data_IF_948287167190
#
_entry.id   IF_948287167190
#
_cell.length_a   1.000
_cell.length_b   1.000
_cell.length_c   1.000
_cell.angle_alpha   90.00
_cell.angle_beta   90.00
_cell.angle_gamma   90.00
#
_symmetry.space_group_name_H-M   'P 1'
#
loop_
_entity.id
_entity.type
_entity.pdbx_description
1 polymer ?
#
# COMPACT_ATOMS: atom_id res chain seq x y z
N UNK A 1 -13.82 -2.91 7.52
CA UNK A 1 -12.34 -2.45 7.25
C UNK A 1 -11.69 -3.26 5.95
N UNK A 2 -10.61 -2.35 5.62
CA UNK A 2 -10.22 -2.73 4.21
C UNK A 2 -8.41 -2.79 5.01
N UNK A 3 -7.74 -3.67 4.95
CA UNK A 3 -6.30 -3.63 5.04
C UNK A 3 -5.16 -3.93 3.88
N UNK A 4 -4.12 -3.03 3.81
CA UNK A 4 -3.15 -2.91 2.29
C UNK A 4 -2.01 -2.69 3.15
N UNK A 5 -1.38 -3.78 2.40
CA UNK A 5 0.47 -4.06 2.59
C UNK A 5 0.71 -3.46 1.06
N UNK A 6 1.86 -2.58 1.86
CA UNK A 6 2.69 -1.91 0.42
C UNK A 6 4.43 -2.03 1.06
N UNK A 7 4.72 -3.05 0.28
CA UNK A 7 6.54 -3.48 0.66
C UNK A 7 7.17 -4.44 -0.63
N UNK A 8 7.91 -5.03 -0.21
CA UNK A 8 8.47 -6.09 -1.73
C UNK A 8 7.10 -6.14 -2.72
N UNK A 9 6.00 -6.71 -2.59
CA UNK A 9 4.60 -6.55 -3.05
C UNK A 9 3.82 -5.62 -2.78
N UNK A 10 2.11 -5.98 -3.03
CA UNK A 10 0.96 -5.05 -2.69
C UNK A 10 0.26 -5.81 -2.41
N UNK A 11 -0.46 -5.91 -1.69
CA UNK A 11 -1.31 -7.08 -0.91
C UNK A 11 -2.47 -6.61 0.15
N UNK A 12 -3.59 -6.85 0.02
CA UNK A 12 -4.91 -6.42 0.68
C UNK A 12 -5.62 -7.30 1.05
N UNK A 13 -6.40 -7.39 2.33
CA UNK A 13 -7.28 -8.35 3.15
C UNK A 13 -8.61 -7.66 3.42
N UNK A 14 -9.80 -7.96 3.05
CA UNK A 14 -11.37 -7.26 3.46
C UNK A 14 -11.48 -7.95 4.87
N UNK A 15 -12.20 -7.43 5.68
CA UNK A 15 -12.54 -7.75 7.21
C UNK A 15 -14.12 -7.24 7.35
N UNK A 16 -15.09 -8.01 7.20
CA UNK A 16 -16.64 -7.80 7.24
C UNK A 16 -17.53 -8.66 8.69
N UNK A 17 -17.83 -7.55 9.57
CA UNK A 17 -18.74 -7.77 11.08
C UNK A 17 -17.65 -9.08 11.63
N UNK A 18 -16.47 -8.07 11.58
CA UNK A 18 -15.26 -8.96 12.47
C UNK A 18 -14.67 -10.29 11.53
N UNK A 19 -14.99 -10.92 10.51
CA UNK A 19 -14.92 -11.86 9.69
C UNK A 19 -13.76 -11.34 8.43
N UNK A 20 -13.13 -12.24 8.67
CA UNK A 20 -12.16 -12.12 7.09
C UNK A 20 -12.84 -12.82 6.35
N UNK A 21 -12.93 -12.01 4.61
CA UNK A 21 -13.51 -12.37 3.39
C UNK A 21 -12.17 -13.19 2.86
N UNK A 22 -12.38 -14.25 2.36
CA UNK A 22 -11.42 -14.73 1.53
C UNK A 22 -12.08 -15.16 0.01
N UNK A 23 -13.11 -15.03 -0.37
CA UNK A 23 -13.87 -14.97 -1.70
C UNK A 23 -14.13 -16.19 -2.03
N UNK A 24 -14.63 -16.88 -3.26
CA UNK A 24 -14.39 -18.26 -3.32
C UNK A 24 -13.61 -19.02 -3.63
N UNK A 25 -12.50 -18.64 -3.73
CA UNK A 25 -11.33 -19.28 -4.10
C UNK A 25 -10.04 -18.68 -3.15
N UNK A 26 -10.54 -18.21 -2.03
CA UNK A 26 -9.42 -17.67 -1.07
C UNK A 26 -8.23 -16.34 -1.55
N UNK A 27 -8.82 -15.59 -2.46
CA UNK A 27 -7.89 -14.63 -3.31
C UNK A 27 -9.04 -12.84 -3.14
N UNK A 28 -9.67 -13.03 -2.15
CA UNK A 28 -10.29 -11.84 -2.45
C UNK A 28 -9.36 -10.88 -1.46
N UNK A 29 -9.19 -9.36 -2.32
CA UNK A 29 -8.34 -8.36 -1.23
C UNK A 29 -6.76 -8.67 -1.89
N UNK A 30 -6.70 -9.57 -3.33
CA UNK A 30 -5.36 -9.66 -4.31
C UNK A 30 -5.67 -8.28 -4.73
N UNK A 31 -5.51 -7.40 -4.17
CA UNK A 31 -5.38 -5.45 -5.36
C UNK A 31 -4.20 -5.16 -5.16
N UNK A 32 -2.79 -6.18 -5.58
CA UNK A 32 -1.97 -5.62 -5.85
C UNK A 32 -2.21 -6.44 -7.44
N UNK A 33 -2.69 -7.24 -8.12
CA UNK A 33 -3.27 -7.13 -9.26
C UNK A 33 -4.04 -6.14 -9.88
N UNK A 34 -4.67 -5.11 -9.67
CA UNK A 34 -5.34 -4.38 -10.33
C UNK A 34 -4.17 -3.41 -11.21
N UNK A 35 -4.56 -3.19 -12.51
CA UNK A 35 -4.29 -2.75 -13.69
C UNK A 35 -3.77 -1.34 -13.39
N UNK A 36 -2.27 -1.14 -13.73
CA UNK A 36 -1.62 0.38 -13.89
C UNK A 36 -0.65 0.30 -14.99
N UNK A 37 -1.32 0.99 -16.07
CA UNK A 37 -0.67 1.13 -17.46
C UNK A 37 0.07 -0.18 -17.88
N UNK A 38 -0.92 -1.52 -18.17
CA UNK A 38 -0.99 -2.64 -18.53
C UNK A 38 -0.30 -3.53 -18.07
N UNK A 39 0.51 -3.08 -16.86
CA UNK A 39 0.57 -3.66 -15.34
C UNK A 39 0.08 -3.79 -14.53
N UNK A 40 0.56 -4.92 -13.04
CA UNK A 40 -0.33 -4.36 -11.89
C UNK A 40 0.55 -3.39 -11.41
N UNK A 41 -0.27 -3.04 -10.72
CA UNK A 41 -0.43 -1.88 -9.26
C UNK A 41 1.26 -2.70 -8.60
N UNK A 42 1.42 -3.70 -8.18
CA UNK A 42 2.73 -4.00 -7.68
C UNK A 42 3.67 -3.56 -8.48
N UNK A 43 3.34 -4.35 -9.52
CA UNK A 43 4.82 -4.22 -10.43
C UNK A 43 5.45 -2.67 -10.94
N UNK A 44 4.42 -1.82 -10.62
CA UNK A 44 4.32 -0.62 -10.83
C UNK A 44 4.76 0.44 -9.19
N UNK A 45 4.26 0.10 -8.46
CA UNK A 45 4.55 0.85 -7.17
C UNK A 45 4.77 0.45 -5.70
N UNK A 46 4.94 -1.11 -6.14
CA UNK A 46 6.09 -1.78 -4.85
C UNK A 46 7.25 -1.04 -4.90
N UNK A 47 7.86 -1.03 -3.06
CA UNK A 47 9.10 -0.48 -3.29
C UNK A 47 10.56 -1.15 -4.16
N UNK A 48 10.62 -2.62 -4.28
CA UNK A 48 11.38 -2.55 -5.92
C UNK A 48 10.81 -2.25 -7.04
N UNK A 49 9.92 -1.94 -7.43
CA UNK A 49 9.15 -1.63 -8.69
C UNK A 49 9.92 -0.16 -8.62
N UNK A 50 9.27 0.92 -7.62
CA UNK A 50 10.10 2.22 -7.63
C UNK A 50 11.57 2.55 -7.78
N UNK A 51 12.10 1.52 -7.17
CA UNK A 51 13.50 1.59 -7.06
C UNK A 51 14.21 1.04 -8.73
N UNK A 52 13.59 0.16 -9.26
CA UNK A 52 14.16 -0.66 -10.11
C UNK A 52 13.71 0.50 -11.55
N UNK A 53 12.75 1.31 -11.81
CA UNK A 53 12.23 2.44 -12.51
C UNK A 53 13.17 3.97 -12.27
N UNK A 54 13.37 3.84 -10.97
CA UNK A 54 14.50 5.09 -10.72
C UNK A 54 16.16 4.83 -11.17
N UNK A 55 16.50 2.88 -11.24
CA UNK A 55 17.72 2.98 -11.71
C UNK A 55 17.45 2.86 -13.19
N UNK A 56 16.20 2.39 -13.97
CA UNK A 56 16.31 2.84 -15.48
C UNK A 56 16.31 3.61 -15.94
N UNK A 57 15.87 5.05 -15.06
CA UNK A 57 15.26 6.14 -16.00
C UNK A 57 16.71 7.04 -15.62
N UNK A 58 17.50 7.10 -14.36
CA UNK A 58 18.65 7.52 -14.32
C UNK A 58 19.86 7.04 -14.46
N UNK A 59 19.99 5.39 -15.35
CA UNK A 59 20.95 4.85 -16.08
C UNK A 59 21.66 4.05 -14.83
N UNK A 60 21.45 4.17 -13.74
CA UNK A 60 21.93 3.12 -12.79
C UNK A 60 22.59 2.22 -12.28
N UNK A 61 24.25 1.84 -12.50
CA UNK A 61 24.47 1.00 -12.92
C UNK A 61 24.54 -0.26 -11.55
N UNK A 62 24.51 -0.03 -10.27
CA UNK A 62 24.69 -0.35 -9.18
C UNK A 62 23.05 -0.39 -8.93
N UNK A 63 22.75 -1.46 -7.82
CA UNK A 63 21.79 -1.86 -7.57
C UNK A 63 21.26 -0.72 -5.96
N UNK A 64 20.38 -0.44 -6.41
CA UNK A 64 19.81 0.94 -5.67
C UNK A 64 18.31 0.20 -4.87
N UNK A 65 17.81 0.52 -3.71
CA UNK A 65 16.62 0.23 -2.88
C UNK A 65 16.08 1.36 -2.69
N UNK A 66 14.62 1.03 -2.71
CA UNK A 66 13.86 2.67 -1.87
C UNK A 66 14.43 3.20 -0.62
N UNK A 67 14.91 2.31 0.37
CA UNK A 67 15.53 3.22 1.49
C UNK A 67 16.73 3.95 1.17
N UNK A 68 17.46 3.80 -0.22
CA UNK A 68 18.67 4.20 -0.90
C UNK A 68 17.82 5.82 -1.37
N UNK A 69 17.16 5.72 -1.97
CA UNK A 69 16.49 6.97 -2.94
C UNK A 69 15.40 7.26 -1.73
N UNK A 70 14.92 7.11 -0.37
CA UNK A 70 14.32 7.41 0.41
C UNK A 70 15.09 8.90 1.11
N UNK A 71 17.02 8.22 1.29
CA UNK A 71 17.91 9.41 2.20
C UNK A 71 18.72 10.01 0.96
N UNK A 72 18.18 9.55 -0.55
CA UNK A 72 18.29 10.85 -1.43
C UNK A 72 18.12 11.91 -1.22
N UNK A 73 16.63 11.18 -1.47
CA UNK A 73 15.34 12.33 -1.39
C UNK A 73 15.41 13.41 -0.14
N UNK A 74 15.73 12.72 0.90
CA UNK A 74 15.83 13.67 2.45
C UNK A 74 16.91 14.82 2.62
N UNK A 75 18.47 14.16 1.48
CA UNK A 75 19.33 14.77 1.64
C UNK A 75 19.04 15.91 0.51
N UNK A 76 18.01 16.24 -0.74
CA UNK A 76 17.58 17.53 -1.46
C UNK A 76 17.99 16.78 -2.94
N UNK A 77 18.18 15.53 -3.11
CA UNK A 77 17.57 14.99 -4.54
C UNK A 77 16.39 15.26 -4.90
N UNK A 78 16.18 16.18 -5.94
CA UNK A 78 15.14 16.44 -6.24
C UNK A 78 14.07 15.27 -7.37
N UNK A 79 14.68 14.58 -7.74
CA UNK A 79 14.79 13.17 -8.48
C UNK A 79 14.43 12.18 -8.10
N UNK A 80 15.40 12.06 -6.91
CA UNK A 80 14.49 10.64 -5.84
C UNK A 80 13.51 11.48 -4.99
N UNK A 81 13.00 12.42 -4.82
CA UNK A 81 12.15 12.50 -3.87
C UNK A 81 10.84 12.85 -5.34
N UNK A 82 10.85 13.02 -6.53
CA UNK A 82 9.42 13.40 -7.34
C UNK A 82 9.37 11.32 -7.74
N UNK A 83 10.55 10.77 -7.81
CA UNK A 83 10.29 8.92 -7.99
C UNK A 83 9.24 8.36 -6.89
N UNK A 84 9.64 8.96 -5.56
CA UNK A 84 8.89 8.52 -4.24
C UNK A 84 7.64 9.28 -4.17
N UNK A 85 7.12 10.78 -4.62
CA UNK A 85 5.80 10.90 -4.49
C UNK A 85 5.22 10.35 -5.88
N UNK A 86 5.43 10.83 -6.78
CA UNK A 86 4.89 10.35 -8.23
C UNK A 86 4.14 8.38 -7.94
N UNK A 87 5.05 8.06 -7.31
CA UNK A 87 4.93 6.68 -7.33
C UNK A 87 3.77 6.29 -6.54
N UNK A 88 4.03 7.12 -5.20
CA UNK A 88 2.84 7.51 -3.71
C UNK A 88 1.60 8.07 -4.55
N UNK A 89 1.54 9.32 -5.31
CA UNK A 89 0.41 9.60 -6.37
C UNK A 89 -0.50 8.52 -6.61
N UNK A 90 0.34 8.01 -7.78
CA UNK A 90 0.14 7.01 -8.68
C UNK A 90 -0.72 5.98 -7.81
N UNK A 91 -0.80 5.34 -6.99
CA UNK A 91 -1.22 4.30 -6.32
C UNK A 91 -2.49 4.88 -4.98
N UNK A 92 -2.35 5.94 -5.21
CA UNK A 92 -3.59 6.32 -4.22
C UNK A 92 -4.31 6.58 -5.37
N UNK A 93 -4.59 6.89 -6.23
CA UNK A 93 -5.09 7.02 -7.61
C UNK A 93 -6.06 5.77 -8.17
N UNK A 94 -4.98 4.48 -8.06
CA UNK A 94 -5.83 3.21 -8.58
C UNK A 94 -6.48 2.52 -7.41
N UNK A 95 -5.86 3.08 -5.64
CA UNK A 95 -6.18 2.72 -4.73
C UNK A 95 -8.15 3.45 -4.41
N UNK A 96 -8.37 4.57 -4.75
CA UNK A 96 -9.41 5.33 -4.56
C UNK A 96 -10.68 5.07 -4.69
N UNK A 97 -10.77 4.33 -6.28
CA UNK A 97 -11.90 3.73 -6.62
C UNK A 97 -12.14 2.19 -6.05
N UNK A 98 -11.58 1.69 -5.42
CA UNK A 98 -11.60 0.39 -4.34
C UNK A 98 -11.95 1.08 -3.59
N UNK A 99 -11.63 1.86 -2.73
CA UNK A 99 -12.51 2.13 -1.33
C UNK A 99 -13.96 2.52 -2.10
N UNK A 100 -14.14 3.71 -2.80
CA UNK A 100 -15.29 3.83 -3.71
C UNK A 100 -16.19 2.21 -3.63
N UNK A 101 -15.51 0.99 -4.04
CA UNK A 101 -16.36 -0.33 -4.46
C UNK A 101 -16.27 -0.73 -2.79
N UNK A 102 -15.54 -0.84 -2.18
CA UNK A 102 -15.73 -1.53 -0.86
C UNK A 102 -16.13 -0.95 0.30
N UNK A 103 -16.77 0.73 0.58
CA UNK A 103 -16.67 1.33 1.23
C UNK A 103 -16.17 0.92 2.93
N UNK A 104 -15.27 0.97 2.97
CA UNK A 104 -14.75 0.69 4.62
C UNK A 104 -15.27 1.52 5.49
N UNK A 105 -15.43 1.32 6.86
CA UNK A 105 -15.12 1.70 7.99
C UNK A 105 -14.25 2.63 8.06
N UNK A 106 -12.74 1.78 8.10
CA UNK A 106 -11.37 2.33 7.89
C UNK A 106 -10.98 1.16 7.02
N UNK A 107 -9.60 1.91 6.53
CA UNK A 107 -8.32 1.77 5.63
C UNK A 107 -7.51 1.65 6.52
N UNK A 108 -6.52 0.55 6.73
CA UNK A 108 -5.47 0.21 7.56
C UNK A 108 -4.11 -0.06 6.41
N UNK A 109 -3.07 0.83 6.13
CA UNK A 109 -2.10 0.64 5.46
C UNK A 109 -0.69 0.31 6.17
N UNK A 110 -0.41 -0.77 5.86
CA UNK A 110 1.17 -0.73 6.49
C UNK A 110 2.58 -1.45 5.42
N UNK A 111 2.94 -1.78 5.99
CA UNK A 111 4.10 -2.47 5.17
C UNK A 111 5.48 -1.66 4.96
N UNK A 112 6.53 -2.12 4.43
CA UNK A 112 7.92 -1.27 4.35
C UNK A 112 8.04 -0.33 4.14
N UNK A 113 7.36 0.14 2.47
CA UNK A 113 7.11 1.74 1.63
C UNK A 113 6.74 2.84 2.33
N UNK A 114 5.17 2.43 3.13
CA UNK A 114 4.66 3.50 4.20
C UNK A 114 5.48 3.80 5.34
N UNK A 115 6.82 3.29 5.65
CA UNK A 115 7.26 3.65 6.81
C UNK A 115 8.94 4.70 6.58
N UNK A 116 8.39 5.17 5.23
CA UNK A 116 9.81 6.10 4.97
C UNK A 116 9.31 7.49 4.95
N UNK A 117 7.87 7.47 5.77
CA UNK A 117 6.92 9.16 6.52
C UNK A 117 6.24 9.88 5.36
N UNK A 118 6.54 10.72 5.54
CA UNK A 118 5.20 11.64 4.99
C UNK A 118 5.52 11.78 3.38
N UNK A 119 6.95 11.74 3.03
CA UNK A 119 7.87 12.08 1.67
C UNK A 119 6.33 11.16 0.74
N UNK A 120 6.21 10.01 1.19
CA UNK A 120 5.20 9.31 0.82
C UNK A 120 3.83 8.97 1.17
N UNK A 121 3.48 9.52 2.53
CA UNK A 121 2.44 9.38 2.65
C UNK A 121 1.21 10.99 2.39
N UNK A 122 2.05 11.46 2.33
CA UNK A 122 1.25 13.24 1.73
C UNK A 122 0.61 12.75 0.15
N UNK A 123 1.59 12.39 -0.54
CA UNK A 123 0.94 12.37 -1.82
C UNK A 123 0.20 11.01 -2.25
N UNK A 124 0.83 10.28 -1.54
CA UNK A 124 -0.35 8.71 -1.41
C UNK A 124 -2.20 9.36 -1.07
N UNK A 125 -1.77 10.53 0.09
CA UNK A 125 -3.46 10.87 0.46
C UNK A 125 -4.30 11.13 -0.44
N UNK A 126 -3.29 12.38 -1.56
CA UNK A 126 -4.24 13.29 -2.23
C UNK A 126 -5.09 12.74 -3.30
N UNK A 127 -4.78 11.78 -3.80
CA UNK A 127 -6.05 11.28 -4.78
C UNK A 127 -7.07 11.18 -4.17
N UNK A 128 -7.32 10.26 -2.65
CA UNK A 128 -8.47 10.24 -2.14
C UNK A 128 -9.55 11.36 -1.82
N UNK A 129 -8.50 12.71 -1.78
CA UNK A 129 -9.21 14.09 -1.16
C UNK A 129 -9.85 14.73 -2.50
N UNK A 130 -9.27 14.31 -3.52
CA UNK A 130 -9.58 14.89 -5.03
C UNK A 130 -11.12 14.04 -5.27
N UNK A 131 -11.09 13.05 -5.06
CA UNK A 131 -11.65 11.66 -5.68
C UNK A 131 -13.05 11.97 -5.63
N UNK A 132 -14.33 12.46 -6.51
CA UNK A 132 -15.54 12.21 -6.75
C UNK A 132 -16.77 12.46 -5.66
N UNK A 133 -16.15 10.87 -5.54
CA UNK A 133 -17.59 10.28 -4.54
C UNK A 133 -17.16 11.17 -2.54
N UNK A 134 -17.51 11.79 -2.27
CA UNK A 134 -17.87 11.90 -0.55
C UNK A 134 -17.57 10.79 0.36
N UNK A 135 -17.64 9.92 0.44
CA UNK A 135 -17.61 8.82 1.34
C UNK A 135 -16.07 8.19 1.28
N UNK A 136 -14.98 8.58 -0.04
CA UNK A 136 -14.05 8.21 -0.59
C UNK A 136 -12.90 9.20 0.42
N UNK A 137 -13.69 10.96 -0.12
CA UNK A 137 -12.44 11.88 0.50
C UNK A 137 -12.80 12.05 2.10
N UNK A 138 -14.16 11.58 2.56
CA UNK A 138 -14.09 11.47 4.30
C UNK A 138 -13.76 9.95 4.67
N UNK A 139 -12.80 9.14 3.90
CA UNK A 139 -12.43 7.68 4.40
C UNK A 139 -11.56 7.71 5.43
N UNK A 140 -11.64 6.85 6.58
CA UNK A 140 -10.28 6.75 7.49
C UNK A 140 -9.28 6.01 6.91
N UNK A 141 -8.47 6.78 6.71
CA UNK A 141 -6.91 5.82 5.95
C UNK A 141 -5.91 6.17 7.37
N UNK A 142 -5.77 4.87 7.65
CA UNK A 142 -5.16 4.93 9.08
C UNK A 142 -3.28 3.94 8.83
N UNK A 143 -2.35 4.54 9.36
CA UNK A 143 -0.83 4.00 9.41
C UNK A 143 -0.97 2.23 10.46
N UNK A 144 -1.14 1.14 9.59
CA UNK A 144 -0.72 -0.13 10.90
C UNK A 144 -0.27 0.01 11.96
N UNK A 145 -0.52 -0.07 12.95
CA UNK A 145 -0.39 0.12 14.52
C UNK A 145 1.20 -1.32 14.85
N UNK A 146 0.67 -2.51 14.06
CA UNK A 146 1.43 -3.43 14.70
C UNK A 146 3.11 -3.61 14.03
N UNK A 147 3.42 -3.18 13.47
CA UNK A 147 4.00 -3.18 12.21
C UNK A 147 4.26 -4.43 11.73
N UNK A 148 5.81 -5.16 11.71
CA UNK A 148 6.12 -6.44 11.52
C UNK A 148 6.05 -7.84 12.19
N UNK A 149 5.07 -7.51 13.53
CA UNK A 149 4.37 -7.93 13.87
C UNK A 149 2.99 -8.60 13.56
N UNK A 150 2.64 -7.58 12.69
CA UNK A 150 1.19 -8.09 12.39
C UNK A 150 0.97 -9.31 11.93
N UNK A 151 1.53 -9.62 11.23
CA UNK A 151 1.21 -11.19 10.49
C UNK A 151 1.52 -12.15 11.49
N UNK A 152 1.89 -12.61 12.03
CA UNK A 152 2.11 -13.66 12.90
C UNK A 152 1.37 -13.40 14.42
N UNK A 153 0.66 -11.88 14.62
CA UNK A 153 -0.22 -11.43 15.62
C UNK A 153 -1.31 -12.29 14.97
N UNK A 154 -1.63 -11.62 13.69
CA UNK A 154 -3.14 -12.22 13.32
C UNK A 154 -3.04 -13.83 12.74
N UNK A 155 -1.97 -14.46 12.44
CA UNK A 155 -2.13 -15.59 12.68
C UNK A 155 -2.35 -16.46 14.04
N UNK A 156 -2.24 -15.73 15.15
CA UNK A 156 -1.85 -16.77 15.97
C UNK A 156 -3.70 -16.09 16.82
N UNK A 157 -4.25 -15.61 16.38
CA UNK A 157 -5.61 -15.15 16.33
C UNK A 157 -6.52 -15.87 15.42
N UNK A 158 -6.06 -16.00 14.23
CA UNK A 158 -6.82 -17.11 13.51
C UNK A 158 -6.61 -18.75 14.16
N UNK A 159 -5.21 -18.83 14.44
CA UNK A 159 -5.10 -20.06 15.28
C UNK A 159 -6.29 -20.58 16.43
N UNK A 160 -6.36 -19.07 17.17
CA UNK A 160 -6.86 -19.47 18.53
C UNK A 160 -8.96 -19.51 18.23
N UNK A 161 -8.90 -19.14 17.39
CA UNK A 161 -10.47 -18.83 16.82
C UNK A 161 -10.54 -20.43 16.22
N UNK A 162 -9.91 -20.71 15.49
CA UNK A 162 -10.24 -22.04 14.91
C UNK A 162 -10.03 -23.32 15.82
N UNK A 163 -9.17 -23.09 17.02
CA UNK A 163 -9.24 -23.80 18.40
C UNK A 163 -10.28 -23.78 19.33
N UNK A 164 -11.37 -22.71 19.05
CA UNK A 164 -12.42 -22.03 19.80
C UNK A 164 -11.74 -21.56 21.31
N UNK A 165 -10.75 -20.80 21.42
CA UNK A 165 -10.06 -20.06 22.10
C UNK A 165 -10.49 -19.10 22.47
N UNK A 166 -10.91 -18.18 21.75
CA UNK A 166 -11.51 -16.70 21.30
C UNK A 166 -12.56 -16.35 20.41
#
# INVERSE_FOLDING_TARGET
MLCITVGTGIGGAMVQGGKLIYGAHYSAGEIGYILAYGKSIEEVYAGPAIARAFAEEYQLHERITLVDISRRAISGDTAARQAIESAAYGLGQHLAPVLAFVDPDVTVVGGGVPSIGDIWWAPFLHPFTEFPLESVRGALIKPAALGSRAGMIGAGVLAAKKLGMA
#
